data_IF_120064183174
#
_entry.id   IF_120064183174
#
_cell.length_a   1.000
_cell.length_b   1.000
_cell.length_c   1.000
_cell.angle_alpha   90.00
_cell.angle_beta   90.00
_cell.angle_gamma   90.00
#
_symmetry.space_group_name_H-M   'P 1'
#
loop_
_entity.id
_entity.type
_entity.pdbx_description
1 polymer ?
#
# COMPACT_ATOMS: atom_id res chain seq x y z
N UNK A 1 17.33 -20.92 12.55
CA UNK A 1 16.72 -19.80 12.33
C UNK A 1 15.23 -20.21 12.18
N UNK A 2 14.49 -20.13 12.54
CA UNK A 2 12.84 -20.34 12.00
C UNK A 2 12.49 -20.10 10.62
N UNK A 3 12.69 -20.58 9.79
CA UNK A 3 12.14 -20.74 8.72
C UNK A 3 10.52 -20.18 8.68
N UNK A 4 9.68 -19.01 7.86
CA UNK A 4 8.97 -18.50 7.99
C UNK A 4 7.88 -19.67 7.50
N UNK A 5 7.11 -20.25 8.90
CA UNK A 5 6.12 -21.30 8.52
C UNK A 5 4.90 -20.34 8.37
N UNK A 6 4.45 -20.98 7.00
CA UNK A 6 3.17 -20.22 6.35
C UNK A 6 2.21 -21.66 6.55
N UNK A 7 1.33 -21.48 7.71
CA UNK A 7 -0.26 -22.40 7.68
C UNK A 7 -1.52 -21.93 6.92
N UNK A 8 -1.89 -22.87 6.30
CA UNK A 8 -3.36 -22.37 6.16
C UNK A 8 -4.35 -22.76 7.28
N UNK A 9 -5.42 -21.43 6.95
CA UNK A 9 -6.26 -22.08 8.46
C UNK A 9 -7.38 -21.98 7.94
N UNK A 10 -8.30 -21.40 6.37
CA UNK A 10 -9.12 -22.56 5.72
C UNK A 10 -8.20 -22.40 4.45
N UNK A 11 -9.94 -22.28 3.48
CA UNK A 11 -9.51 -22.37 2.02
C UNK A 11 -8.95 -20.98 1.47
N UNK A 12 -9.24 -20.11 2.63
CA UNK A 12 -9.12 -18.36 2.02
C UNK A 12 -7.98 -17.97 3.32
N UNK A 13 -7.88 -18.32 3.94
CA UNK A 13 -6.99 -17.85 5.52
C UNK A 13 -5.54 -18.23 4.96
N UNK A 14 -4.79 -17.73 5.54
CA UNK A 14 -3.11 -18.34 5.99
C UNK A 14 -2.56 -17.80 7.51
N UNK A 15 -1.68 -18.21 8.40
CA UNK A 15 -1.23 -17.39 9.19
C UNK A 15 0.18 -17.79 9.23
N UNK A 16 1.39 -16.58 9.10
CA UNK A 16 2.48 -16.98 9.32
C UNK A 16 3.39 -16.08 10.76
N UNK A 17 4.50 -16.74 11.06
CA UNK A 17 5.53 -16.22 11.53
C UNK A 17 6.25 -15.75 11.26
N UNK A 18 6.88 -14.31 11.33
CA UNK A 18 8.15 -13.72 10.60
C UNK A 18 8.61 -12.75 11.82
N UNK A 19 10.15 -12.71 11.07
CA UNK A 19 11.11 -12.51 11.73
C UNK A 19 11.48 -11.12 11.47
N UNK A 20 11.05 -9.72 11.21
CA UNK A 20 11.85 -8.71 10.72
C UNK A 20 13.18 -8.84 10.47
N UNK A 21 13.57 -8.68 9.29
CA UNK A 21 14.85 -8.92 8.77
C UNK A 21 15.10 -7.19 8.04
N UNK A 22 16.42 -6.95 8.33
CA UNK A 22 17.15 -5.35 8.10
C UNK A 22 16.51 -4.90 6.12
N UNK A 23 16.16 -6.22 5.91
CA UNK A 23 15.27 -5.58 4.03
C UNK A 23 14.01 -5.30 3.97
N UNK A 24 13.36 -5.32 5.63
CA UNK A 24 11.93 -5.16 6.18
C UNK A 24 12.24 -3.82 6.79
N UNK A 25 12.72 -3.12 7.28
CA UNK A 25 12.70 -2.18 8.22
C UNK A 25 13.33 -0.74 7.77
N UNK A 26 13.88 -0.50 6.70
CA UNK A 26 14.98 0.35 5.92
C UNK A 26 13.83 1.29 5.07
N UNK A 27 13.14 2.83 5.54
CA UNK A 27 12.48 3.41 4.95
C UNK A 27 10.76 2.36 4.89
N UNK A 28 10.02 3.28 4.56
CA UNK A 28 8.41 2.93 4.41
C UNK A 28 8.34 1.95 3.08
N UNK A 29 8.93 1.88 2.07
CA UNK A 29 8.70 1.05 0.46
C UNK A 29 9.25 -0.52 1.06
N UNK A 30 9.96 -1.16 1.96
CA UNK A 30 10.70 -2.18 2.22
C UNK A 30 9.51 -2.81 2.89
N UNK A 31 8.83 -2.50 3.68
CA UNK A 31 8.25 -3.19 4.63
C UNK A 31 6.56 -2.93 3.72
N UNK A 32 6.54 -2.27 2.81
CA UNK A 32 4.83 -2.25 2.10
C UNK A 32 5.54 -3.67 0.95
N UNK A 33 6.73 -3.40 -0.21
CA UNK A 33 6.96 -4.41 -0.84
C UNK A 33 6.47 -5.82 0.04
N UNK A 34 7.47 -5.99 0.93
CA UNK A 34 6.84 -7.23 1.57
C UNK A 34 5.13 -7.65 2.14
N UNK A 35 4.73 -6.91 2.45
CA UNK A 35 3.03 -6.87 2.79
C UNK A 35 2.84 -7.43 1.19
N UNK A 36 3.39 -6.41 0.10
CA UNK A 36 2.64 -6.90 -1.42
C UNK A 36 3.27 -8.21 -1.89
N UNK A 37 4.72 -8.58 -1.18
CA UNK A 37 4.85 -10.18 -1.60
C UNK A 37 3.84 -11.54 -0.65
N UNK A 38 3.68 -11.09 0.63
CA UNK A 38 2.17 -11.81 1.36
C UNK A 38 1.20 -12.33 0.50
N UNK A 39 0.31 -10.83 0.09
CA UNK A 39 -0.52 -10.68 -0.78
C UNK A 39 -0.45 -11.70 -2.09
N UNK A 40 0.55 -11.65 -2.49
CA UNK A 40 0.52 -12.83 -3.54
C UNK A 40 0.96 -14.03 -3.53
N UNK A 41 1.60 -14.21 -2.36
CA UNK A 41 1.47 -15.77 -1.59
C UNK A 41 0.09 -15.84 -1.71
N UNK A 42 -0.70 -15.02 -0.11
CA UNK A 42 -1.75 -15.59 -0.25
C UNK A 42 -3.08 -15.86 -1.32
N UNK A 43 -2.53 -15.08 -2.23
CA UNK A 43 -3.79 -15.02 -3.51
C UNK A 43 -3.07 -16.45 -4.06
N UNK A 44 -1.54 -17.14 -4.59
CA UNK A 44 -1.23 -17.82 -4.90
C UNK A 44 -2.04 -19.10 -4.51
N UNK A 45 -1.99 -19.44 -3.07
CA UNK A 45 -2.13 -20.69 -2.54
C UNK A 45 -3.70 -20.41 -1.93
N UNK A 46 -4.89 -19.53 -1.89
CA UNK A 46 -6.42 -19.39 -1.90
C UNK A 46 -6.57 -20.06 -3.16
N UNK A 47 -6.03 -19.45 -4.18
CA UNK A 47 -6.51 -19.35 -5.68
C UNK A 47 -6.44 -20.58 -6.85
N UNK A 48 -4.54 -21.17 -6.13
CA UNK A 48 -4.08 -22.12 -6.66
C UNK A 48 -3.14 -21.71 -7.89
N UNK A 49 -3.16 -20.31 -8.48
CA UNK A 49 -2.96 -19.75 -9.74
C UNK A 49 -0.93 -19.49 -9.27
N UNK A 50 -0.46 -19.54 -10.49
CA UNK A 50 0.84 -19.33 -9.99
C UNK A 50 1.23 -17.68 -10.27
N UNK A 51 1.11 -16.72 -9.50
CA UNK A 51 0.84 -14.98 -9.27
C UNK A 51 2.26 -14.75 -9.93
N UNK A 52 3.64 -15.65 -10.20
CA UNK A 52 4.94 -14.83 -10.46
C UNK A 52 5.18 -15.42 -11.83
N UNK A 53 4.41 -16.50 -12.31
CA UNK A 53 4.22 -16.74 -13.71
C UNK A 53 2.84 -17.02 -14.90
N UNK A 54 2.06 -15.85 -14.30
CA UNK A 54 0.84 -16.09 -14.82
C UNK A 54 1.03 -15.30 -16.04
N UNK A 55 0.13 -15.99 -17.05
CA UNK A 55 -0.35 -16.00 -18.39
C UNK A 55 -1.83 -16.04 -18.57
N UNK A 56 -2.00 -15.08 -19.72
CA UNK A 56 -3.34 -14.73 -20.12
C UNK A 56 -3.71 -15.93 -21.07
N UNK A 57 -5.28 -16.22 -21.90
CA UNK A 57 -4.60 -17.31 -22.72
C UNK A 57 -4.42 -17.20 -24.03
N UNK A 58 -3.99 -16.01 -24.15
CA UNK A 58 -2.72 -15.71 -25.28
C UNK A 58 -1.65 -15.91 -24.93
N UNK A 59 -1.39 -16.45 -23.93
CA UNK A 59 0.35 -16.47 -23.06
C UNK A 59 0.72 -15.77 -23.02
N UNK A 60 0.53 -14.27 -23.22
CA UNK A 60 0.93 -13.33 -22.72
C UNK A 60 1.10 -13.30 -20.99
N UNK A 61 2.82 -12.79 -20.75
CA UNK A 61 2.42 -12.14 -18.90
C UNK A 61 1.44 -11.76 -18.63
N UNK A 62 0.74 -12.52 -17.41
CA UNK A 62 -0.21 -11.25 -16.69
C UNK A 62 0.33 -10.86 -15.56
N UNK A 63 0.15 -9.96 -14.61
CA UNK A 63 0.39 -9.51 -13.56
C UNK A 63 -0.70 -9.48 -12.80
N UNK A 64 -0.41 -9.47 -11.26
CA UNK A 64 -1.27 -9.14 -10.27
C UNK A 64 -0.96 -8.20 -9.54
N UNK A 65 -1.80 -6.82 -10.42
CA UNK A 65 -1.63 -5.60 -9.69
C UNK A 65 -1.84 -4.49 -8.82
N UNK A 66 -1.80 -4.08 -7.82
CA UNK A 66 -2.16 -3.20 -6.92
C UNK A 66 -2.94 -1.95 -7.94
N UNK A 67 -4.27 -1.77 -7.22
CA UNK A 67 -4.94 -1.08 -7.62
C UNK A 67 -5.55 -0.50 -6.47
N UNK A 68 -5.92 -0.44 -5.40
CA UNK A 68 -5.12 0.01 -3.92
C UNK A 68 -4.76 -0.42 -2.64
N UNK A 69 -3.98 -0.16 -1.91
CA UNK A 69 -3.41 -0.35 -0.66
C UNK A 69 -3.84 0.73 -0.05
N UNK A 70 -3.99 0.19 1.46
CA UNK A 70 -4.01 0.31 2.47
C UNK A 70 -3.26 0.14 3.31
N UNK A 71 -2.72 0.44 4.42
CA UNK A 71 -1.95 0.26 6.17
C UNK A 71 -2.60 1.34 6.77
N UNK A 72 -2.83 0.70 8.28
CA UNK A 72 -3.17 1.58 9.04
C UNK A 72 -2.16 0.96 10.25
N UNK A 73 -1.58 1.88 10.40
CA UNK A 73 -0.49 1.84 11.99
C UNK A 73 -1.41 1.46 13.14
N UNK A 74 -1.25 0.38 13.80
CA UNK A 74 -1.35 0.51 15.60
C UNK A 74 -0.68 1.40 16.36
N UNK A 75 -0.52 1.36 17.46
CA UNK A 75 -0.27 2.16 19.04
C UNK A 75 1.31 2.08 19.01
N UNK A 76 1.49 0.33 18.72
CA UNK A 76 3.22 0.00 18.86
C UNK A 76 3.40 -0.50 18.17
N UNK A 77 2.90 -1.07 17.05
CA UNK A 77 3.00 -1.42 15.35
C UNK A 77 3.10 -0.30 14.77
N UNK A 78 3.74 0.27 13.52
CA UNK A 78 3.58 0.50 12.52
C UNK A 78 4.65 0.85 11.37
N UNK A 79 4.22 1.06 9.42
CA UNK A 79 5.54 1.19 9.05
C UNK A 79 6.94 1.62 9.34
N UNK A 80 6.75 2.40 9.87
CA UNK A 80 8.37 2.94 10.29
C UNK A 80 8.73 2.23 11.59
N UNK A 81 8.08 1.74 12.74
CA UNK A 81 8.39 1.51 13.65
C UNK A 81 8.73 0.31 13.59
N UNK A 82 9.06 -0.71 12.79
CA UNK A 82 9.26 -1.86 12.68
C UNK A 82 10.97 -1.79 12.87
N UNK A 83 11.45 -2.79 13.45
CA UNK A 83 13.03 -3.07 13.87
C UNK A 83 13.16 -4.46 13.52
N UNK A 84 14.59 -4.35 13.14
CA UNK A 84 15.10 -5.93 12.81
C UNK A 84 15.67 -7.01 14.46
N UNK A 85 14.76 -8.18 13.85
CA UNK A 85 14.40 -8.63 15.48
C UNK A 85 12.85 -8.87 16.00
N UNK A 86 12.40 -7.82 15.16
CA UNK A 86 11.09 -7.94 16.16
C UNK A 86 10.05 -9.53 14.84
N UNK A 87 9.02 -9.71 16.17
CA UNK A 87 8.78 -11.12 16.05
C UNK A 87 7.21 -10.53 15.69
N UNK A 88 7.03 -10.72 14.44
CA UNK A 88 4.87 -11.06 14.11
C UNK A 88 4.55 -11.44 13.58
N UNK A 89 3.16 -11.93 13.71
CA UNK A 89 2.42 -12.71 13.40
C UNK A 89 1.63 -12.09 12.50
N UNK A 90 1.73 -12.80 11.02
CA UNK A 90 0.82 -11.73 9.89
C UNK A 90 -0.22 -12.91 9.54
N UNK A 91 -1.51 -12.45 9.75
CA UNK A 91 -2.93 -13.64 9.63
C UNK A 91 -3.12 -12.64 8.01
N UNK A 92 -3.52 -13.38 6.56
CA UNK A 92 -4.28 -13.04 5.54
C UNK A 92 -5.42 -13.47 5.19
N UNK A 93 -5.96 -12.92 4.92
CA UNK A 93 -7.54 -13.32 4.27
C UNK A 93 -7.71 -13.10 2.86
N UNK A 94 -7.63 -13.57 1.65
CA UNK A 94 -8.21 -13.22 0.40
C UNK A 94 -9.93 -13.53 0.26
N UNK A 95 -10.26 -12.91 -0.54
CA UNK A 95 -11.83 -12.63 -0.52
C UNK A 95 -11.73 -12.47 -2.37
N UNK A 96 -13.26 -13.16 -2.93
CA UNK A 96 -13.32 -12.62 -4.42
C UNK A 96 -13.80 -11.02 -4.69
N UNK A 97 -13.35 -10.98 -5.43
CA UNK A 97 -13.75 -9.17 -6.01
C UNK A 97 -14.07 -9.02 -7.10
N UNK A 98 -14.69 -10.03 -8.01
CA UNK A 98 -15.07 -10.28 -9.59
C UNK A 98 -13.87 -11.06 -10.11
N UNK A 99 -14.00 -11.29 -11.37
CA UNK A 99 -13.21 -12.72 -12.39
C UNK A 99 -11.82 -12.03 -12.90
N UNK A 100 -11.83 -10.89 -12.55
CA UNK A 100 -10.05 -10.00 -12.68
C UNK A 100 -9.36 -9.92 -11.40
N UNK A 101 -9.68 -10.22 -9.88
CA UNK A 101 -9.95 -9.20 -9.05
C UNK A 101 -9.72 -10.04 -7.73
N UNK A 102 -8.58 -9.51 -6.87
CA UNK A 102 -9.50 -10.28 -5.25
C UNK A 102 -9.15 -8.62 -4.17
N UNK A 103 -8.90 -8.78 -3.17
CA UNK A 103 -9.17 -8.15 -2.14
C UNK A 103 -8.36 -9.37 -1.33
N UNK A 104 -7.11 -8.65 -0.26
CA UNK A 104 -6.86 -9.53 0.16
C UNK A 104 -6.63 -8.66 1.76
N UNK A 105 -6.76 -8.72 3.22
CA UNK A 105 -6.61 -8.39 4.30
C UNK A 105 -5.71 -8.84 5.07
N UNK A 106 -4.85 -8.28 5.55
CA UNK A 106 -3.49 -8.81 6.43
C UNK A 106 -3.81 -8.31 8.36
N UNK A 107 -3.78 -8.48 8.75
CA UNK A 107 -3.14 -7.84 10.54
C UNK A 107 -1.73 -8.88 10.74
N UNK A 108 -0.80 -7.65 11.05
CA UNK A 108 0.34 -7.86 11.45
C UNK A 108 0.24 -7.59 12.93
N UNK A 109 0.50 -8.74 13.56
CA UNK A 109 0.69 -8.49 15.29
C UNK A 109 2.15 -8.93 15.81
N UNK A 110 2.01 -8.12 17.01
CA UNK A 110 3.54 -8.58 17.84
C UNK A 110 3.28 -10.37 18.14
N UNK A 111 4.43 -11.32 18.10
CA UNK A 111 3.67 -12.70 18.66
C UNK A 111 3.59 -12.63 19.54
N UNK A 112 4.27 -11.80 20.45
CA UNK A 112 3.76 -12.56 22.44
C UNK A 112 2.47 -11.38 22.30
N UNK A 113 1.44 -10.79 21.44
CA UNK A 113 0.21 -10.51 22.05
C UNK A 113 -0.72 -11.74 22.13
N UNK A 114 -0.27 -12.74 21.66
CA UNK A 114 -1.30 -13.99 22.27
C UNK A 114 -2.70 -14.22 21.69
N UNK A 115 -3.15 -13.27 20.13
CA UNK A 115 -4.38 -13.24 19.83
C UNK A 115 -4.22 -14.80 18.85
N UNK A 116 -5.29 -15.18 18.77
CA UNK A 116 -5.58 -16.85 18.37
C UNK A 116 -5.54 -16.49 16.90
N UNK A 117 -5.10 -18.16 16.51
CA UNK A 117 -4.86 -18.25 15.13
C UNK A 117 -5.83 -18.97 14.47
N UNK A 118 -6.73 -17.50 13.77
CA UNK A 118 -8.25 -17.84 13.36
C UNK A 118 -7.65 -16.86 11.74
N UNK A 119 -9.20 -17.26 11.21
CA UNK A 119 -9.04 -16.24 10.27
C UNK A 119 -9.36 -15.15 10.28
N UNK A 120 -8.86 -14.28 9.69
CA UNK A 120 -9.10 -12.55 9.58
C UNK A 120 -10.73 -12.38 9.71
N UNK A 121 -11.19 -11.60 10.52
CA UNK A 121 -12.66 -11.02 10.64
C UNK A 121 -12.55 -9.88 9.99
N UNK A 122 -13.28 -9.25 8.60
CA UNK A 122 -13.69 -8.13 8.39
C UNK A 122 -13.90 -7.11 9.14
N UNK A 123 -14.92 -7.37 9.73
CA UNK A 123 -15.31 -6.40 11.06
C UNK A 123 -13.69 -6.20 12.00
N UNK A 124 -13.26 -7.07 12.44
CA UNK A 124 -11.85 -6.65 13.24
C UNK A 124 -11.16 -5.27 12.14
N UNK A 125 -11.20 -5.66 11.48
CA UNK A 125 -10.27 -4.79 10.08
C UNK A 125 -11.03 -3.49 10.40
N UNK A 126 -11.97 -3.15 9.83
CA UNK A 126 -12.76 -2.20 9.41
C UNK A 126 -13.54 -1.57 10.59
N UNK A 127 -13.93 -2.28 11.75
CA UNK A 127 -15.06 -1.66 12.85
C UNK A 127 -14.30 -1.46 13.86
N UNK A 128 -13.56 -2.57 14.69
CA UNK A 128 -12.99 -2.57 15.95
C UNK A 128 -11.45 -3.05 15.43
N UNK A 129 -10.75 -2.30 14.97
CA UNK A 129 -9.19 -2.71 15.05
C UNK A 129 -8.34 -2.72 16.21
N UNK A 130 -7.84 -3.82 16.37
CA UNK A 130 -6.83 -3.97 17.90
C UNK A 130 -6.07 -2.88 17.90
N UNK A 131 -5.89 -2.38 18.95
CA UNK A 131 -4.80 -1.10 19.19
C UNK A 131 -2.99 -1.12 18.62
N UNK A 132 -3.15 -2.60 19.39
CA UNK A 132 -1.69 -2.66 18.75
C UNK A 132 -1.16 -3.96 17.78
N UNK A 133 -2.69 -3.74 16.83
CA UNK A 133 -1.82 -4.23 15.41
C UNK A 133 -1.72 -3.56 14.20
N UNK A 134 -1.22 -3.75 13.40
CA UNK A 134 -1.27 -3.01 12.11
C UNK A 134 -1.94 -3.85 11.34
N UNK A 135 -2.51 -3.03 10.23
CA UNK A 135 -3.17 -3.87 9.42
C UNK A 135 -3.43 -3.33 7.66
N UNK A 136 -3.17 -4.09 6.80
CA UNK A 136 -3.26 -3.96 5.47
C UNK A 136 -4.38 -4.43 4.60
N UNK A 137 -4.69 -3.76 3.62
CA UNK A 137 -5.77 -4.01 2.54
C UNK A 137 -5.77 -3.59 1.44
N UNK A 138 -5.08 -4.71 0.68
CA UNK A 138 -4.81 -4.55 -0.56
C UNK A 138 -5.77 -5.29 -2.09
N UNK A 139 -6.24 -4.16 -2.98
CA UNK A 139 -7.35 -4.62 -3.86
C UNK A 139 -6.32 -4.52 -5.52
N UNK A 140 -5.80 -5.60 -5.66
CA UNK A 140 -5.83 -6.03 -6.50
C UNK A 140 -6.37 -6.68 -8.12
N UNK A 141 -5.57 -6.54 -8.85
CA UNK A 141 -6.38 -6.57 -10.44
C UNK A 141 -5.19 -7.26 -11.20
N UNK A 142 -5.56 -8.33 -12.18
CA UNK A 142 -4.85 -8.47 -13.24
C UNK A 142 -5.09 -7.81 -14.33
N UNK A 143 -3.62 -7.84 -15.03
CA UNK A 143 -3.51 -6.81 -15.93
C UNK A 143 -2.47 -7.65 -16.88
N UNK A 144 -2.31 -7.36 -18.14
CA UNK A 144 -1.29 -7.60 -19.50
C UNK A 144 -0.94 -6.00 -20.00
N UNK A 145 -0.32 -6.23 -20.67
CA UNK A 145 0.26 -5.17 -21.42
C UNK A 145 -0.30 -4.99 -22.78
N UNK A 146 -0.88 -4.16 -23.16
CA UNK A 146 -1.67 -4.31 -24.32
C UNK A 146 -0.69 -4.00 -25.85
N UNK A 147 0.51 -3.58 -25.30
CA UNK A 147 1.60 -3.40 -25.55
C UNK A 147 2.59 -3.47 -25.45
N UNK A 148 3.95 -4.04 -25.94
CA UNK A 148 5.02 -4.94 -25.10
C UNK A 148 5.90 -3.95 -25.10
N UNK A 149 6.29 -3.04 -25.65
CA UNK A 149 7.21 -2.38 -25.41
C UNK A 149 6.75 -0.84 -25.04
N UNK A 150 5.33 -0.96 -24.18
CA UNK A 150 4.73 0.68 -23.13
C UNK A 150 4.23 -0.23 -22.17
N UNK A 151 4.24 0.64 -20.83
CA UNK A 151 4.27 0.38 -19.62
C UNK A 151 2.79 1.26 -19.54
N UNK A 152 2.08 2.11 -20.36
CA UNK A 152 1.47 3.56 -20.07
C UNK A 152 -0.04 2.29 -20.65
N UNK A 153 -0.17 1.43 -21.44
CA UNK A 153 -1.23 0.89 -21.74
C UNK A 153 -1.71 -0.44 -21.29
N UNK A 154 -2.14 -0.56 -20.17
CA UNK A 154 -2.59 -1.80 -19.36
C UNK A 154 -3.45 -2.32 -19.16
N UNK A 155 -4.30 -3.39 -19.93
CA UNK A 155 -5.26 -3.92 -19.91
C UNK A 155 -5.83 -4.91 -19.05
N UNK A 156 -6.65 -4.95 -18.61
CA UNK A 156 -7.67 -5.87 -17.68
C UNK A 156 -7.60 -7.34 -18.24
N UNK A 157 -7.03 -8.18 -17.59
CA UNK A 157 -7.13 -10.37 -18.14
C UNK A 157 -7.40 -10.45 -16.83
N UNK A 158 -7.34 -12.08 -16.91
CA UNK A 158 -6.87 -12.82 -16.02
C UNK A 158 -6.37 -14.06 -16.92
N UNK A 159 -5.24 -14.79 -15.65
CA UNK A 159 -5.19 -15.87 -16.07
C UNK A 159 -6.25 -16.97 -16.18
N UNK A 160 -6.35 -18.33 -16.90
CA UNK A 160 -6.95 -19.33 -17.27
C UNK A 160 -7.42 -19.98 -15.51
N UNK A 161 -6.34 -20.04 -15.04
CA UNK A 161 -6.63 -20.63 -13.80
C UNK A 161 -6.55 -20.11 -12.58
N UNK A 162 -7.11 -19.08 -12.69
CA UNK A 162 -7.76 -18.10 -11.54
C UNK A 162 -8.89 -18.73 -11.07
N UNK A 163 -8.83 -19.24 -10.18
CA UNK A 163 -9.58 -19.91 -9.19
C UNK A 163 -9.97 -18.80 -8.37
N UNK A 164 -11.45 -18.04 -8.41
CA UNK A 164 -11.59 -17.42 -7.41
C UNK A 164 -13.29 -17.34 -6.91
N UNK A 165 -13.94 -18.42 -7.67
CA UNK A 165 -15.29 -18.17 -7.02
C UNK A 165 -15.49 -19.16 -5.59
N UNK A 166 -15.01 -19.96 -5.16
CA UNK A 166 -15.14 -20.22 -3.91
C UNK A 166 -14.62 -19.37 -2.94
N UNK A 167 -13.55 -18.42 -3.53
CA UNK A 167 -13.37 -17.47 -2.55
C UNK A 167 -14.40 -16.60 -1.54
N UNK A 168 -14.05 -16.01 0.17
CA UNK A 168 -15.09 -15.72 0.56
C UNK A 168 -15.87 -14.28 -0.01
N UNK A 169 -16.70 -13.73 0.10
CA UNK A 169 -17.17 -12.24 -0.28
C UNK A 169 -17.11 -11.26 0.58
N UNK A 170 -16.25 -10.33 0.44
CA UNK A 170 -16.39 -9.38 1.52
C UNK A 170 -17.20 -8.40 1.34
N UNK A 171 -18.02 -8.45 2.73
CA UNK A 171 -19.82 -7.36 3.15
C UNK A 171 -19.07 -5.93 2.23
N UNK A 172 -20.12 -5.70 1.31
CA UNK A 172 -19.95 -4.68 0.11
C UNK A 172 -19.96 -2.88 1.08
N UNK A 173 -20.75 -3.17 2.49
CA UNK A 173 -19.73 -1.71 2.63
C UNK A 173 -18.45 -1.39 3.14
N UNK A 174 -17.77 -2.20 3.15
CA UNK A 174 -15.81 -2.46 3.34
C UNK A 174 -15.51 -2.25 1.46
N UNK A 175 -16.23 -2.91 0.95
CA UNK A 175 -15.75 -2.27 -0.52
C UNK A 175 -14.82 -1.06 -0.94
N UNK A 176 -13.45 -0.68 -0.79
CA UNK A 176 -12.93 -0.21 -1.36
C UNK A 176 -13.20 0.99 -2.89
N UNK A 177 -13.99 0.00 -3.36
CA UNK A 177 -14.11 0.94 -5.47
C UNK A 177 -14.84 2.00 -5.18
N UNK A 178 -15.74 2.54 -4.49
CA UNK A 178 -16.07 3.73 -4.63
C UNK A 178 -15.13 5.03 -4.07
N UNK A 179 -14.54 4.48 -3.13
CA UNK A 179 -13.61 5.12 -2.39
C UNK A 179 -12.62 5.68 -3.26
N UNK A 180 -11.67 4.86 -3.74
CA UNK A 180 -10.89 4.45 -5.31
C UNK A 180 -11.10 5.40 -6.17
N UNK A 181 -12.57 5.10 -6.59
CA UNK A 181 -12.84 5.59 -8.06
C UNK A 181 -13.51 7.21 -7.69
N UNK A 182 -13.69 7.99 -6.17
CA UNK A 182 -13.76 9.64 -5.92
C UNK A 182 -12.35 10.08 -6.31
N UNK A 183 -11.09 8.99 -5.51
CA UNK A 183 -9.75 9.45 -5.31
C UNK A 183 -9.37 9.72 -6.80
N UNK A 184 -9.55 8.87 -7.79
CA UNK A 184 -9.58 9.05 -8.77
C UNK A 184 -9.73 10.85 -9.74
N UNK A 185 -11.35 10.58 -9.93
CA UNK A 185 -12.08 11.82 -10.42
C UNK A 185 -11.72 12.95 -9.86
N UNK A 186 -10.88 13.19 -7.86
CA UNK A 186 -10.96 14.30 -7.75
C UNK A 186 -9.42 14.71 -7.43
N UNK A 187 -8.33 13.54 -7.78
CA UNK A 187 -6.88 13.07 -8.07
C UNK A 187 -6.56 13.64 -7.01
N UNK A 188 -6.89 13.24 -6.00
CA UNK A 188 -6.53 13.13 -4.15
C UNK A 188 -7.73 12.24 -3.29
N UNK A 189 -7.50 11.43 -2.36
CA UNK A 189 -8.38 11.17 -1.21
C UNK A 189 -9.37 12.10 -0.77
N UNK A 190 -8.35 13.25 0.08
CA UNK A 190 -9.46 14.07 0.46
C UNK A 190 -9.74 15.55 -0.50
N UNK A 191 -10.49 15.62 -0.96
CA UNK A 191 -11.17 16.43 -1.98
C UNK A 191 -11.87 17.74 -1.50
N UNK A 192 -12.10 17.49 -0.01
CA UNK A 192 -12.26 18.53 0.84
C UNK A 192 -11.79 18.22 2.14
N UNK A 193 -11.47 19.44 2.88
CA UNK A 193 -10.60 19.63 4.21
C UNK A 193 -10.87 19.16 5.26
N UNK A 194 -10.54 17.54 5.79
CA UNK A 194 -10.82 16.78 6.54
C UNK A 194 -11.61 17.28 7.46
N UNK A 195 -12.62 16.27 8.32
CA UNK A 195 -12.95 16.84 9.80
C UNK A 195 -11.98 16.84 11.00
N UNK A 196 -11.81 17.85 11.47
CA UNK A 196 -11.12 18.28 12.84
C UNK A 196 -9.83 18.97 11.98
N UNK A 197 -9.18 19.02 10.91
CA UNK A 197 -8.17 19.44 10.20
C UNK A 197 -8.86 20.93 9.53
N UNK A 198 -7.21 21.73 9.88
CA UNK A 198 -7.26 23.05 9.07
C UNK A 198 -5.89 22.79 8.39
N UNK A 199 -5.97 23.46 6.86
CA UNK A 199 -5.26 23.84 5.66
C UNK A 199 -4.05 24.42 6.95
N UNK A 200 -2.79 23.50 6.35
CA UNK A 200 -1.66 24.12 7.37
C UNK A 200 -0.88 24.97 6.07
N UNK A 201 -1.15 24.85 4.98
CA UNK A 201 -0.34 25.80 3.73
C UNK A 201 -1.03 26.01 2.84
N UNK A 202 -0.04 26.63 1.33
CA UNK A 202 -0.18 26.52 0.37
C UNK A 202 -0.35 24.88 -0.52
N UNK A 203 -0.44 24.61 -1.39
CA UNK A 203 -0.26 23.59 -2.25
C UNK A 203 1.49 23.40 -2.86
N UNK A 204 2.12 22.92 -2.81
CA UNK A 204 3.29 22.28 -2.89
C UNK A 204 3.40 21.41 -4.07
N UNK A 205 4.26 21.83 -4.85
CA UNK A 205 4.68 20.56 -6.49
C UNK A 205 6.08 20.36 -6.21
N UNK A 206 6.23 19.19 -6.81
CA UNK A 206 7.51 18.49 -6.65
C UNK A 206 7.77 17.83 -7.60
N UNK A 207 9.09 17.97 -8.85
CA UNK A 207 9.09 17.05 -9.69
C UNK A 207 9.97 15.68 -9.06
N UNK A 208 10.22 14.69 -9.66
CA UNK A 208 10.75 13.62 -9.18
C UNK A 208 10.70 12.74 -10.95
N UNK A 209 12.21 12.81 -11.24
CA UNK A 209 12.43 12.03 -12.11
C UNK A 209 13.07 10.26 -11.56
N UNK A 210 12.36 9.44 -12.61
CA UNK A 210 11.80 8.01 -12.72
C UNK A 210 13.12 7.26 -12.68
N UNK A 211 13.47 6.82 -11.37
CA UNK A 211 15.15 6.03 -11.28
C UNK A 211 14.76 4.52 -11.64
N UNK A 212 15.34 4.25 -12.79
CA UNK A 212 15.47 3.16 -13.69
C UNK A 212 16.12 2.04 -12.85
N UNK A 213 17.07 2.26 -11.78
CA UNK A 213 17.91 1.11 -10.51
C UNK A 213 17.55 1.35 -9.50
N UNK A 214 16.00 1.53 -9.19
CA UNK A 214 15.06 1.39 -8.08
C UNK A 214 13.64 1.36 -8.22
N UNK A 215 13.12 2.01 -9.04
CA UNK A 215 11.80 2.43 -9.46
C UNK A 215 11.25 1.69 -10.11
N UNK A 216 11.61 0.49 -11.23
CA UNK A 216 11.48 -0.45 -11.91
C UNK A 216 11.66 -1.58 -11.47
N UNK A 217 10.61 -2.79 -11.46
CA UNK A 217 10.70 -4.47 -11.17
C UNK A 217 10.82 -5.28 -12.30
N UNK A 218 11.04 -6.27 -11.54
CA UNK A 218 12.04 -7.24 -12.59
C UNK A 218 10.75 -7.33 -14.09
N UNK A 219 9.43 -6.89 -13.51
CA UNK A 219 8.39 -6.97 -14.79
C UNK A 219 8.81 -5.92 -15.85
N UNK A 220 10.13 -4.75 -15.62
CA UNK A 220 9.98 -3.72 -16.42
C UNK A 220 8.56 -3.00 -15.80
N UNK A 221 8.19 -2.84 -15.21
CA UNK A 221 6.80 -1.62 -14.44
C UNK A 221 7.40 -1.22 -13.08
N UNK A 222 6.90 0.32 -13.36
CA UNK A 222 6.81 1.14 -11.82
C UNK A 222 6.73 0.12 -10.80
N UNK A 223 7.55 -0.23 -9.86
CA UNK A 223 7.07 -1.08 -8.29
C UNK A 223 6.34 -0.46 -8.02
N UNK A 224 4.93 -1.43 -7.38
CA UNK A 224 3.82 -0.77 -6.52
C UNK A 224 4.93 -0.13 -5.37
N UNK A 225 5.64 -0.56 -4.68
CA UNK A 225 6.57 -0.29 -3.30
C UNK A 225 6.93 1.06 -3.70
N UNK A 226 7.49 1.22 -4.77
CA UNK A 226 8.65 2.98 -5.20
C UNK A 226 7.53 3.77 -5.36
N UNK A 227 6.32 3.99 -5.62
CA UNK A 227 5.34 4.31 -5.26
C UNK A 227 5.31 5.06 -3.49
N UNK A 228 5.84 4.46 -2.68
CA UNK A 228 5.79 4.88 -1.23
C UNK A 228 6.93 5.62 -0.89
N UNK A 229 7.97 5.26 -1.34
CA UNK A 229 9.21 5.81 -1.86
C UNK A 229 9.61 7.47 -2.39
N UNK A 230 8.65 7.83 -3.15
CA UNK A 230 8.37 8.55 -4.15
C UNK A 230 7.53 9.74 -3.43
N UNK A 231 6.02 9.34 -2.70
CA UNK A 231 5.45 10.17 -2.10
C UNK A 231 5.85 10.25 -0.62
N UNK A 232 7.05 9.47 0.35
CA UNK A 232 7.68 9.76 1.55
C UNK A 232 8.76 10.69 1.07
N UNK A 233 9.45 11.01 -0.22
CA UNK A 233 10.11 11.62 -0.91
C UNK A 233 9.59 13.10 -0.95
N UNK A 234 8.36 13.05 -1.26
CA UNK A 234 7.61 14.34 -1.52
C UNK A 234 7.29 14.95 0.17
N UNK A 235 6.73 14.03 0.79
CA UNK A 235 6.40 14.27 2.45
C UNK A 235 7.67 14.97 2.86
N UNK A 236 8.96 14.44 2.96
CA UNK A 236 10.29 14.97 3.11
C UNK A 236 10.74 16.49 2.74
N UNK A 237 10.22 16.58 1.57
CA UNK A 237 10.79 17.75 0.98
C UNK A 237 9.43 18.77 1.28
N UNK A 238 8.47 18.27 1.67
CA UNK A 238 7.49 19.45 2.23
C UNK A 238 8.13 19.83 3.71
N UNK A 239 8.01 18.76 4.08
CA UNK A 239 8.76 19.15 6.26
C UNK A 239 9.81 20.23 5.88
N UNK A 240 11.18 19.62 4.92
CA UNK A 240 12.32 20.82 4.88
C UNK A 240 11.74 21.81 4.73
N UNK A 241 10.97 22.01 3.52
CA UNK A 241 9.99 23.87 3.18
C UNK A 241 9.37 24.07 4.63
N UNK A 242 9.13 23.37 5.41
CA UNK A 242 8.37 24.02 6.52
C UNK A 242 9.53 23.91 7.95
N UNK A 243 10.91 23.71 7.41
CA UNK A 243 11.76 24.21 8.53
C UNK A 243 12.09 22.95 9.93
N UNK A 244 11.32 21.63 8.95
CA UNK A 244 11.27 20.22 10.46
C UNK A 244 12.27 19.54 10.03
N UNK A 245 13.24 19.08 10.70
CA UNK A 245 13.78 18.37 10.85
C UNK A 245 14.32 16.51 10.31
N UNK A 246 15.27 15.94 9.29
CA UNK A 246 15.02 14.87 9.19
C UNK A 246 15.12 13.87 9.87
N UNK A 247 15.31 14.29 11.87
CA UNK A 247 14.86 13.14 12.41
C UNK A 247 13.67 13.14 13.18
N UNK A 248 12.81 14.04 12.84
CA UNK A 248 11.30 14.27 13.11
C UNK A 248 10.50 13.74 12.09
N UNK A 249 11.08 13.48 10.83
CA UNK A 249 10.71 12.66 9.42
C UNK A 249 10.67 11.30 9.92
N UNK A 250 11.99 10.98 10.45
CA UNK A 250 12.58 9.44 10.78
C UNK A 250 11.34 8.91 11.82
N UNK A 251 11.62 9.49 12.64
CA UNK A 251 10.42 9.37 14.41
C UNK A 251 9.14 9.34 13.83
N UNK A 252 8.62 9.47 12.68
CA UNK A 252 6.95 9.92 12.39
C UNK A 252 6.12 8.81 12.64
N UNK A 253 5.29 8.43 13.00
CA UNK A 253 4.26 7.31 13.03
C UNK A 253 3.25 7.32 12.12
N UNK A 254 3.22 6.57 11.13
CA UNK A 254 2.30 6.93 10.05
C UNK A 254 0.65 6.40 10.74
N UNK A 255 -0.15 6.55 10.91
CA UNK A 255 -1.33 6.05 11.35
C UNK A 255 -2.30 5.43 10.48
N UNK A 256 -2.34 6.13 9.31
CA UNK A 256 -3.19 5.81 7.69
C UNK A 256 -2.58 5.92 6.79
N UNK A 257 -2.44 5.20 5.98
CA UNK A 257 -1.87 5.69 4.30
C UNK A 257 -2.76 5.06 3.08
N UNK A 258 -3.02 5.36 2.36
CA UNK A 258 -3.87 4.99 1.54
C UNK A 258 -2.96 5.23 -0.12
N UNK A 259 -2.92 4.37 -1.09
CA UNK A 259 -2.51 4.68 -2.18
C UNK A 259 -3.20 3.87 -3.68
N UNK A 260 -4.05 4.41 -3.95
CA UNK A 260 -4.99 4.75 -5.15
C UNK A 260 -3.64 4.74 -6.85
N UNK A 261 -3.57 3.45 -7.50
CA UNK A 261 -2.77 3.36 -8.76
C UNK A 261 -3.46 3.52 -9.73
N UNK A 262 -3.31 3.90 -10.82
CA UNK A 262 -4.54 4.50 -11.92
C UNK A 262 -3.89 4.33 -12.75
N UNK A 263 -2.42 4.19 -13.59
CA UNK A 263 -1.39 3.73 -14.32
C UNK A 263 -0.06 3.40 -13.79
N UNK A 264 0.74 3.12 -15.29
CA UNK A 264 2.03 3.04 -14.56
C UNK A 264 2.97 3.86 -15.90
N UNK A 265 4.00 3.92 -15.79
CA UNK A 265 5.31 4.86 -17.25
C UNK A 265 6.23 3.90 -17.39
N UNK A 266 6.69 4.42 -18.57
CA UNK A 266 7.85 4.51 -18.91
C UNK A 266 8.72 4.45 -18.14
N UNK A 267 10.34 3.65 -18.55
CA UNK A 267 11.55 3.91 -18.18
C UNK A 267 11.37 5.84 -18.89
N UNK A 268 12.11 6.43 -17.84
CA UNK A 268 12.81 7.49 -18.03
C UNK A 268 11.68 8.94 -18.31
N UNK A 269 10.54 8.82 -17.14
CA UNK A 269 9.13 9.33 -16.97
C UNK A 269 9.80 10.12 -16.07
N UNK A 270 9.12 11.63 -15.76
CA UNK A 270 9.30 12.31 -14.82
C UNK A 270 8.28 12.80 -14.24
N UNK A 271 7.83 12.45 -13.11
CA UNK A 271 6.38 13.38 -12.97
C UNK A 271 6.49 14.24 -11.84
N UNK A 272 4.98 15.03 -11.96
CA UNK A 272 4.79 15.81 -11.34
C UNK A 272 4.16 15.45 -10.10
N UNK A 273 4.23 15.86 -8.72
CA UNK A 273 3.81 15.55 -7.45
C UNK A 273 3.75 16.33 -6.97
N UNK A 274 1.48 16.89 -6.76
CA UNK A 274 1.09 17.84 -5.97
C UNK A 274 0.75 16.94 -4.66
N UNK A 275 1.03 18.19 -3.27
CA UNK A 275 1.20 18.06 -2.31
C UNK A 275 0.28 19.06 -1.30
N UNK A 276 -1.11 18.53 -0.70
CA UNK A 276 -2.05 19.66 0.02
C UNK A 276 -1.55 18.64 1.39
N UNK A 277 -1.77 19.79 2.42
CA UNK A 277 -1.74 19.44 4.16
C UNK A 277 -2.38 19.72 4.89
N UNK A 278 -3.09 19.07 5.69
CA UNK A 278 -3.92 19.71 6.75
C UNK A 278 -2.84 19.10 8.67
N UNK A 279 -3.45 20.34 9.26
CA UNK A 279 -2.85 19.69 10.87
C UNK A 279 -4.56 19.71 11.57
N UNK A 280 -4.05 19.11 12.19
CA UNK A 280 -5.61 18.86 13.37
C UNK A 280 -5.66 19.70 13.96
N UNK A 281 -6.78 20.13 14.38
CA UNK A 281 -6.85 21.79 15.14
C UNK A 281 -6.88 21.48 16.56
N UNK A 282 -6.72 20.13 17.17
CA UNK A 282 -6.39 19.56 18.51
C UNK A 282 -5.28 19.01 19.18
N UNK A 283 -4.76 18.39 17.81
CA UNK A 283 -3.53 17.65 18.06
C UNK A 283 -2.80 18.05 16.76
N UNK A 284 -1.91 19.20 17.03
CA UNK A 284 -1.67 19.64 15.97
C UNK A 284 -0.06 19.34 15.44
N UNK A 285 0.36 17.95 16.00
CA UNK A 285 1.18 17.17 15.69
C UNK A 285 0.81 16.00 14.77
N UNK A 286 -0.92 16.04 14.88
CA UNK A 286 -1.08 14.97 13.80
C UNK A 286 -1.19 15.56 12.54
N UNK A 287 -0.94 15.40 11.38
CA UNK A 287 -0.94 16.03 10.00
C UNK A 287 -1.98 14.99 9.22
N UNK A 288 -2.29 15.22 7.79
CA UNK A 288 -2.57 14.48 6.47
C UNK A 288 -1.91 15.40 5.19
N UNK A 289 -1.41 14.37 4.21
CA UNK A 289 -0.67 14.99 3.46
C UNK A 289 -1.58 14.32 2.20
N UNK A 290 -2.40 14.64 1.25
CA UNK A 290 -2.64 14.28 0.61
C UNK A 290 -2.44 14.69 -1.10
N UNK A 291 -1.69 13.89 -1.52
CA UNK A 291 -0.71 14.32 -3.08
C UNK A 291 -1.24 13.43 -4.15
N UNK A 292 -1.34 14.08 -5.12
CA UNK A 292 -1.58 13.30 -6.99
C UNK A 292 -0.02 13.24 -7.20
N UNK A 293 0.58 12.02 -7.78
CA UNK A 293 1.36 11.86 -8.90
C UNK A 293 0.86 11.56 -10.46
N UNK A 294 1.45 12.61 -10.85
CA UNK A 294 1.34 12.61 -12.61
C UNK A 294 2.42 12.35 -13.04
N UNK A 295 2.07 11.60 -14.38
CA UNK A 295 3.22 11.88 -15.98
C UNK A 295 3.42 13.50 -16.14
N UNK A 296 4.59 14.15 -15.70
CA UNK A 296 5.24 15.50 -16.07
C UNK A 296 4.53 15.78 -18.13
N UNK A 297 4.55 14.95 -18.69
CA UNK A 297 4.79 15.27 -19.99
C UNK A 297 3.18 15.14 -20.59
N UNK A 298 2.79 14.06 -19.93
CA UNK A 298 0.83 13.93 -20.61
C UNK A 298 -0.24 14.75 -19.72
N UNK A 299 0.37 14.47 -18.50
CA UNK A 299 -0.50 15.60 -17.10
C UNK A 299 -1.67 14.10 -16.94
N UNK A 300 -1.01 12.89 -16.64
CA UNK A 300 -2.14 11.79 -16.98
C UNK A 300 -1.96 11.44 -15.47
N UNK A 301 -2.69 10.82 -14.57
CA UNK A 301 -3.22 10.74 -13.13
C UNK A 301 -2.36 9.22 -13.34
N UNK A 302 -1.65 9.32 -12.28
CA UNK A 302 -0.68 7.54 -12.08
C UNK A 302 -0.71 6.94 -10.40
N UNK A 303 -1.36 7.63 -10.12
CA UNK A 303 -1.32 7.70 -8.45
C UNK A 303 -1.71 8.82 -7.69
N UNK A 304 -2.86 8.31 -6.57
CA UNK A 304 -2.49 9.64 -5.75
C UNK A 304 -2.39 8.73 -3.94
N UNK A 305 -2.21 9.52 -2.62
CA UNK A 305 -2.27 8.64 -1.57
C UNK A 305 -2.66 9.78 -0.89
N UNK A 306 -2.67 9.47 0.26
CA UNK A 306 -3.30 10.39 1.69
C UNK A 306 -2.34 9.51 2.96
N UNK A 307 -1.56 9.93 3.52
CA UNK A 307 -0.67 9.94 4.64
C UNK A 307 -1.41 10.99 5.63
N UNK A 308 -1.84 10.22 6.28
CA UNK A 308 -1.83 10.73 8.15
C UNK A 308 -0.90 10.31 8.82
N UNK A 309 -0.02 11.43 9.82
CA UNK A 309 1.32 10.93 10.34
C UNK A 309 0.94 11.53 12.00
N UNK A 310 1.49 11.21 12.49
CA UNK A 310 2.13 12.07 13.81
C UNK A 310 3.56 12.63 13.17
N UNK A 311 3.53 13.24 13.78
CA UNK A 311 5.24 14.01 13.60
C UNK A 311 6.19 13.38 15.02
N UNK A 312 7.30 13.06 14.91
CA UNK A 312 8.46 12.98 15.77
C UNK A 312 8.39 14.33 16.94
N UNK A 313 8.56 13.63 17.62
CA UNK A 313 9.02 14.66 18.64
C UNK A 313 10.56 15.17 18.31
N UNK A 314 10.43 16.56 18.51
CA UNK A 314 11.39 17.45 18.30
C UNK A 314 12.37 17.19 19.24
N UNK A 315 13.86 16.88 18.96
CA UNK A 315 14.68 16.78 20.42
C UNK A 315 14.87 17.89 21.07
N UNK A 316 15.04 17.87 22.31
CA UNK A 316 15.32 19.04 23.21
C UNK A 316 16.63 19.51 22.85
N UNK A 317 17.18 20.33 22.25
CA UNK A 317 18.36 20.78 21.87
C UNK A 317 19.54 21.59 23.55
#
# INVERSE_FOLDING_TARGET
>A
MPTDSVRMLDDSSLSRRVVVSPGMCSGGSLVFGRIGDWTWEAVAAACGTNVHAARTAEGQPAYLSFYYYRVRGGKTIHPHGLTFGDELRVSSRVFQFGSQSVLTLHRLAPADLGLADTPLDPAEVYEDPHPDCMYAENFNRWIARSRPDSNRSLARTSPPDFAFADLPRLPNQYSPRTLVGRARDAGGFCAQTPPGFAVAGPEHTFEYALDVTRDINGAGLVYFASYFSIFDTALLRLWRSLGRSDEQFLQRRVIDQKVGYFGNADPGAVFTITVRNWRNATRPETEIADMALRDSTTGRLLAVTAIEVEAGKASSA
#
